data_IF_349045702704
#
_entry.id   IF_349045702704
#
_cell.length_a   1.000
_cell.length_b   1.000
_cell.length_c   1.000
_cell.angle_alpha   90.00
_cell.angle_beta   90.00
_cell.angle_gamma   90.00
#
_symmetry.space_group_name_H-M   'P 1'
#
loop_
_entity.id
_entity.type
_entity.pdbx_description
1 polymer ?
#
# COMPACT_ATOMS: atom_id res chain seq x y z
N UNK A 1 10.93 7.05 8.39
CA UNK A 1 11.89 7.59 8.89
C UNK A 1 13.56 6.72 8.52
N UNK A 2 14.35 6.75 7.61
CA UNK A 2 15.34 6.17 7.02
C UNK A 2 16.60 5.84 8.19
N UNK A 3 17.31 4.98 7.97
CA UNK A 3 18.26 4.39 8.94
C UNK A 3 19.14 5.84 8.27
N UNK A 4 19.68 5.19 7.00
CA UNK A 4 21.28 5.61 5.98
C UNK A 4 20.47 6.37 5.07
N UNK A 5 20.77 7.33 5.03
CA UNK A 5 21.11 7.82 3.27
C UNK A 5 22.42 7.64 2.70
N UNK A 6 22.48 7.22 1.91
CA UNK A 6 23.59 6.93 0.86
C UNK A 6 23.77 8.05 -0.16
N UNK A 7 23.03 8.50 -0.60
CA UNK A 7 23.19 9.64 -2.16
C UNK A 7 21.81 10.06 -2.11
N UNK A 8 21.79 11.56 -2.33
CA UNK A 8 21.21 12.78 -2.90
C UNK A 8 21.98 13.54 -3.69
N UNK A 9 20.48 13.29 -5.12
CA UNK A 9 20.76 13.64 -6.00
C UNK A 9 19.51 15.05 -6.43
N UNK A 10 19.49 16.16 -7.21
CA UNK A 10 18.73 16.81 -7.40
C UNK A 10 18.39 16.84 -8.70
N UNK A 11 17.27 16.32 -9.42
CA UNK A 11 17.34 16.42 -11.24
C UNK A 11 16.85 17.80 -11.27
N UNK A 12 17.08 18.28 -12.89
CA UNK A 12 16.54 19.52 -13.35
C UNK A 12 15.48 19.86 -13.69
N UNK A 13 14.62 19.08 -12.91
CA UNK A 13 12.77 19.14 -12.77
C UNK A 13 12.51 19.34 -11.18
N UNK A 14 13.63 19.89 -10.19
CA UNK A 14 13.30 19.69 -9.12
C UNK A 14 12.79 18.80 -8.56
N UNK A 15 13.32 17.44 -8.96
CA UNK A 15 13.01 15.88 -7.99
C UNK A 15 14.36 16.08 -7.03
N UNK A 16 14.05 15.32 -5.42
CA UNK A 16 15.02 15.17 -5.20
C UNK A 16 14.85 13.64 -5.12
N UNK A 17 16.25 12.87 -5.64
CA UNK A 17 16.70 11.49 -5.38
C UNK A 17 17.18 11.12 -4.74
N UNK A 18 16.57 9.81 -3.54
CA UNK A 18 17.25 10.01 -2.53
C UNK A 18 17.50 8.44 -2.53
N UNK A 19 18.73 8.00 -2.71
CA UNK A 19 19.07 6.18 -2.30
C UNK A 19 19.11 6.38 -0.20
N UNK A 20 18.26 5.14 0.05
CA UNK A 20 18.15 5.14 1.64
C UNK A 20 17.73 3.93 2.03
N UNK A 21 18.65 2.84 2.76
CA UNK A 21 18.14 1.39 2.87
C UNK A 21 18.36 0.30 2.19
N UNK A 22 19.17 0.57 1.08
CA UNK A 22 19.19 -0.48 -0.20
C UNK A 22 17.79 0.45 -1.01
N UNK A 23 16.42 1.30 -1.02
CA UNK A 23 15.79 1.58 -1.63
C UNK A 23 16.45 3.13 -2.32
N UNK A 24 15.22 3.37 -3.60
CA UNK A 24 15.25 4.18 -4.18
C UNK A 24 14.15 5.13 -3.67
N UNK A 25 14.06 6.27 -3.67
CA UNK A 25 12.82 7.62 -3.30
C UNK A 25 13.07 8.65 -4.42
N UNK A 26 12.07 9.61 -4.71
CA UNK A 26 12.27 10.50 -4.82
C UNK A 26 10.96 11.53 -4.02
N UNK A 27 11.35 12.70 -3.60
CA UNK A 27 11.03 13.85 -2.75
C UNK A 27 10.65 14.86 -4.22
N UNK A 28 8.97 14.86 -4.19
CA UNK A 28 8.43 15.70 -4.76
C UNK A 28 8.41 17.25 -4.42
N UNK A 29 9.32 18.17 -4.64
CA UNK A 29 9.30 19.39 -3.81
C UNK A 29 7.90 19.79 -3.97
N UNK A 30 6.76 20.25 -4.95
CA UNK A 30 6.59 21.00 -4.98
C UNK A 30 4.78 20.19 -4.01
N UNK A 31 4.63 19.07 -4.63
CA UNK A 31 3.85 18.24 -3.86
C UNK A 31 4.15 18.38 -2.24
N UNK A 32 5.32 17.94 -1.87
CA UNK A 32 5.37 17.77 -0.24
C UNK A 32 5.06 16.38 0.08
N UNK A 33 5.44 15.45 -1.79
CA UNK A 33 5.79 14.35 -1.31
C UNK A 33 6.63 12.90 -1.59
N UNK A 34 6.88 11.99 -0.54
CA UNK A 34 7.87 10.80 -1.47
C UNK A 34 7.19 9.70 -1.92
N UNK A 35 7.95 9.37 -3.29
CA UNK A 35 7.36 8.13 -3.78
C UNK A 35 8.86 7.36 -4.24
N UNK A 36 8.52 6.02 -3.21
CA UNK A 36 9.50 5.00 -3.47
C UNK A 36 9.28 4.57 -4.41
N UNK A 37 10.75 3.75 -5.21
CA UNK A 37 10.27 3.32 -6.52
C UNK A 37 11.06 1.70 -6.06
N UNK A 38 10.56 0.55 -6.61
CA UNK A 38 11.20 -1.15 -6.69
C UNK A 38 10.95 -1.52 -7.94
N UNK A 39 10.94 -2.80 -7.80
CA UNK A 39 10.72 -3.69 -8.92
C UNK A 39 10.21 -3.45 -10.33
N UNK A 40 8.74 -3.26 -9.70
CA UNK A 40 7.44 -2.46 -10.55
C UNK A 40 8.10 -1.30 -11.43
N UNK A 41 8.81 -0.67 -10.95
CA UNK A 41 9.45 0.95 -11.53
C UNK A 41 10.39 0.21 -11.90
N UNK A 42 11.25 -1.10 -12.58
CA UNK A 42 12.56 -1.23 -13.30
C UNK A 42 13.20 -1.03 -12.01
N UNK A 43 13.52 -0.70 -10.89
CA UNK A 43 14.47 -0.42 -10.30
C UNK A 43 14.69 -1.80 -9.23
N UNK A 44 15.81 -2.19 -9.21
CA UNK A 44 16.25 -3.42 -8.15
C UNK A 44 16.84 -2.73 -6.91
N UNK A 45 16.49 -3.46 -5.85
CA UNK A 45 17.11 -3.31 -4.63
C UNK A 45 18.18 -2.92 -4.69
N UNK A 46 18.95 -1.96 -4.21
CA UNK A 46 20.55 -1.70 -4.54
C UNK A 46 20.89 -1.23 -3.43
N UNK A 47 22.14 -0.85 -3.34
CA UNK A 47 23.05 -0.57 -1.95
C UNK A 47 23.92 0.82 -2.58
N UNK A 48 23.13 2.09 -2.65
CA UNK A 48 23.44 3.64 -3.36
C UNK A 48 24.73 3.96 -2.90
N UNK A 49 25.70 4.21 -3.68
CA UNK A 49 26.92 4.54 -3.45
C UNK A 49 27.25 6.59 -3.34
N UNK A 50 27.48 6.86 -2.78
CA UNK A 50 27.67 8.24 -2.76
C UNK A 50 28.34 8.71 -3.84
N UNK A 51 29.29 7.99 -4.70
CA UNK A 51 29.90 8.47 -5.96
C UNK A 51 30.25 6.77 -6.43
N UNK A 52 30.08 6.50 -7.92
CA UNK A 52 29.73 7.60 -8.52
C UNK A 52 28.26 7.95 -8.70
N UNK A 53 27.83 9.18 -8.94
CA UNK A 53 26.34 10.23 -9.28
C UNK A 53 26.65 11.19 -10.25
N UNK A 54 26.10 11.36 -11.17
CA UNK A 54 25.43 11.94 -12.03
C UNK A 54 25.04 12.49 -12.90
N UNK A 55 24.34 13.75 -13.15
CA UNK A 55 23.37 14.24 -13.50
C UNK A 55 24.05 14.69 -15.36
N UNK A 56 23.39 14.35 -16.15
CA UNK A 56 23.50 14.14 -17.76
C UNK A 56 23.25 15.77 -17.77
N UNK A 57 23.59 16.17 -19.01
CA UNK A 57 23.41 17.73 -19.51
C UNK A 57 21.99 17.66 -19.92
N UNK A 58 21.49 16.39 -20.69
CA UNK A 58 19.86 16.59 -20.93
C UNK A 58 19.02 16.17 -19.67
N UNK A 59 19.40 16.10 -18.51
CA UNK A 59 18.87 16.17 -17.41
C UNK A 59 18.84 15.13 -16.56
N UNK A 60 19.16 13.98 -17.36
CA UNK A 60 19.08 12.66 -17.00
C UNK A 60 20.03 11.97 -15.22
N UNK A 61 19.42 11.25 -14.71
CA UNK A 61 20.30 11.02 -13.29
C UNK A 61 20.96 9.42 -13.32
N UNK A 62 22.43 9.67 -13.05
CA UNK A 62 23.05 8.06 -13.25
C UNK A 62 23.91 7.93 -11.96
N UNK A 63 22.95 7.15 -10.76
CA UNK A 63 23.44 6.41 -9.48
C UNK A 63 23.97 5.08 -9.72
N UNK A 64 25.60 5.05 -9.23
CA UNK A 64 25.90 3.88 -8.88
C UNK A 64 25.40 2.99 -7.74
N UNK A 65 25.99 1.90 -7.52
CA UNK A 65 25.79 1.13 -6.26
C UNK A 65 26.13 -0.32 -6.95
N UNK A 66 26.39 -1.02 -5.99
CA UNK A 66 26.37 -2.32 -5.59
C UNK A 66 26.05 -2.80 -6.94
N UNK A 67 24.93 -3.42 -7.61
CA UNK A 67 24.38 -4.37 -8.52
C UNK A 67 24.48 -3.37 -9.50
N UNK A 68 25.17 -2.25 -9.98
CA UNK A 68 24.96 -1.88 -11.04
C UNK A 68 25.47 -0.13 -11.13
N UNK A 69 24.80 0.03 -12.14
CA UNK A 69 24.36 1.47 -12.25
C UNK A 69 22.63 1.53 -12.83
N UNK A 70 21.95 2.78 -12.03
CA UNK A 70 21.12 3.06 -12.70
C UNK A 70 21.11 4.15 -13.28
N UNK A 71 20.07 3.79 -14.49
CA UNK A 71 19.88 5.46 -15.09
C UNK A 71 18.35 5.78 -15.04
N UNK A 72 17.87 6.77 -14.51
CA UNK A 72 16.86 7.46 -14.36
C UNK A 72 16.41 8.76 -15.59
N UNK A 73 15.40 8.45 -16.66
CA UNK A 73 15.17 9.60 -17.47
C UNK A 73 14.37 10.43 -16.68
N UNK A 74 14.25 11.62 -16.52
CA UNK A 74 14.13 12.10 -15.65
C UNK A 74 12.98 13.18 -16.27
N UNK A 75 12.72 12.83 -17.96
CA UNK A 75 11.67 13.79 -18.14
C UNK A 75 10.57 12.85 -18.45
N UNK A 76 10.46 11.48 -18.09
CA UNK A 76 9.23 10.61 -18.17
C UNK A 76 8.61 11.62 -17.04
N UNK A 77 7.37 12.30 -16.66
CA UNK A 77 6.39 12.50 -15.71
C UNK A 77 6.53 11.42 -14.55
N UNK A 78 6.62 11.06 -13.58
CA UNK A 78 6.35 10.69 -12.28
C UNK A 78 5.16 10.81 -12.47
N UNK A 79 4.14 9.77 -13.38
CA UNK A 79 2.65 9.55 -13.56
C UNK A 79 2.36 8.72 -11.24
N UNK A 80 2.03 9.72 -10.56
CA UNK A 80 1.24 8.94 -9.42
C UNK A 80 0.62 7.87 -9.88
N UNK A 81 0.90 6.24 -9.84
CA UNK A 81 0.43 5.31 -10.03
C UNK A 81 -1.10 5.16 -9.73
N UNK A 82 -2.06 4.53 -10.32
CA UNK A 82 -3.39 4.78 -9.87
C UNK A 82 -3.76 4.34 -8.68
N UNK A 83 -4.32 4.97 -7.74
CA UNK A 83 -4.79 4.55 -6.31
C UNK A 83 -5.09 2.96 -5.90
N UNK A 84 -4.47 2.51 -5.09
CA UNK A 84 -4.24 1.15 -4.77
C UNK A 84 -6.14 1.12 -4.73
N UNK A 85 -6.52 -0.21 -5.14
CA UNK A 85 -7.88 -0.87 -5.28
C UNK A 85 -7.82 -2.19 -4.57
N UNK A 86 -8.46 -1.88 -3.11
CA UNK A 86 -8.89 -2.98 -2.21
C UNK A 86 -9.45 -3.66 -2.39
N UNK A 87 -9.37 -5.26 -2.60
CA UNK A 87 -10.30 -6.30 -3.13
C UNK A 87 -10.74 -7.32 -1.65
N UNK A 88 -11.77 -7.53 -1.39
CA UNK A 88 -12.19 -8.88 -0.47
C UNK A 88 -11.16 -10.05 -1.04
N UNK A 89 -10.55 -10.63 -0.55
CA UNK A 89 -9.64 -11.84 -0.53
C UNK A 89 -10.13 -13.28 -0.15
N UNK A 90 -10.73 -12.90 1.35
CA UNK A 90 -11.34 -14.08 1.87
C UNK A 90 -11.74 -13.36 2.99
N UNK A 91 -13.13 -14.45 3.50
CA UNK A 91 -14.09 -14.25 4.38
C UNK A 91 -13.83 -15.71 5.19
N UNK A 92 -13.24 -15.67 6.23
CA UNK A 92 -13.58 -16.98 7.59
C UNK A 92 -14.15 -16.66 8.11
N UNK A 93 -15.07 -18.00 8.20
CA UNK A 93 -16.03 -17.78 9.65
C UNK A 93 -15.65 -19.09 10.32
N UNK A 94 -15.40 -18.95 11.68
CA UNK A 94 -15.11 -19.96 12.54
C UNK A 94 -14.24 -21.27 12.32
N UNK A 95 -12.94 -20.88 11.17
CA UNK A 95 -12.22 -21.22 10.77
C UNK A 95 -12.33 -22.21 9.10
N UNK A 96 -13.50 -21.67 8.63
CA UNK A 96 -13.96 -21.76 7.60
C UNK A 96 -14.07 -21.15 6.83
N UNK A 97 -13.56 -21.23 5.34
CA UNK A 97 -13.77 -19.59 4.35
C UNK A 97 -15.18 -19.81 3.28
N UNK A 98 -15.85 -18.99 3.31
CA UNK A 98 -16.90 -18.83 2.67
C UNK A 98 -16.56 -18.42 1.15
N UNK A 99 -15.23 -18.41 0.70
CA UNK A 99 -15.23 -17.72 -0.89
C UNK A 99 -16.12 -18.38 -1.76
N UNK A 100 -16.46 -19.43 -1.73
CA UNK A 100 -17.33 -20.23 -2.79
C UNK A 100 -18.59 -19.65 -3.50
N UNK A 101 -19.05 -18.44 -2.44
CA UNK A 101 -20.06 -17.74 -2.70
C UNK A 101 -20.13 -16.48 -3.01
N UNK A 102 -18.63 -15.73 -3.03
CA UNK A 102 -18.22 -14.92 -3.16
C UNK A 102 -17.83 -15.09 -5.30
N UNK A 103 -18.53 -15.75 -5.95
CA UNK A 103 -18.45 -15.45 -7.37
C UNK A 103 -19.11 -14.51 -8.46
N UNK A 104 -20.28 -13.92 -7.80
CA UNK A 104 -20.63 -12.57 -8.45
C UNK A 104 -21.27 -11.37 -7.25
N UNK A 105 -19.62 -10.65 -7.16
CA UNK A 105 -19.85 -9.75 -6.00
C UNK A 105 -20.87 -10.02 -5.01
N UNK A 106 -19.76 -10.14 -3.51
CA UNK A 106 -20.67 -10.44 -1.89
C UNK A 106 -21.12 -9.31 -1.96
N UNK A 107 -22.91 -9.41 -2.22
CA UNK A 107 -24.08 -8.27 -1.79
C UNK A 107 -24.20 -8.17 -0.19
N UNK A 108 -23.14 -9.56 0.69
CA UNK A 108 -23.22 -9.75 2.13
C UNK A 108 -22.95 -11.07 2.63
N UNK A 109 -22.81 -10.63 3.47
CA UNK A 109 -22.27 -12.42 4.21
C UNK A 109 -23.17 -12.83 5.46
N UNK A 110 -23.64 -13.58 5.58
CA UNK A 110 -24.55 -13.60 7.55
C UNK A 110 -23.70 -14.90 8.07
N UNK A 111 -23.41 -13.96 9.30
CA UNK A 111 -23.00 -15.34 10.16
C UNK A 111 -23.50 -15.44 11.57
N UNK A 112 -23.56 -16.61 11.88
CA UNK A 112 -24.47 -16.73 13.05
C UNK A 112 -23.83 -16.02 14.46
N UNK A 113 -24.67 -15.33 15.27
CA UNK A 113 -24.03 -14.89 16.87
C UNK A 113 -23.13 -15.69 17.36
N UNK A 114 -21.83 -14.96 18.20
CA UNK A 114 -20.92 -15.64 18.16
C UNK A 114 -19.79 -16.32 17.40
N UNK A 115 -19.79 -15.92 16.25
CA UNK A 115 -18.92 -16.41 15.58
C UNK A 115 -17.76 -15.67 15.27
N UNK A 116 -16.67 -15.81 15.33
CA UNK A 116 -15.25 -15.81 14.83
C UNK A 116 -15.13 -15.18 13.02
N UNK A 117 -14.64 -14.20 13.11
CA UNK A 117 -14.79 -13.83 11.43
C UNK A 117 -13.45 -12.85 11.46
N UNK A 118 -12.90 -13.72 9.95
CA UNK A 118 -11.84 -13.06 9.80
C UNK A 118 -11.95 -12.88 8.44
N UNK A 119 -11.84 -11.19 8.18
CA UNK A 119 -11.70 -10.62 6.71
C UNK A 119 -10.34 -10.52 6.02
N UNK A 120 -9.78 -11.29 4.86
CA UNK A 120 -8.69 -10.77 4.22
C UNK A 120 -8.97 -9.77 3.47
N UNK A 121 -8.16 -8.77 3.07
CA UNK A 121 -8.25 -8.07 1.83
C UNK A 121 -6.96 -8.02 1.31
N UNK A 122 -7.06 -7.62 -0.21
CA UNK A 122 -5.69 -7.48 -0.71
C UNK A 122 -6.04 -6.39 -1.48
N UNK A 123 -4.45 -5.90 -1.83
CA UNK A 123 -4.38 -4.73 -2.35
C UNK A 123 -3.64 -5.12 -4.38
N UNK A 124 -4.28 -4.46 -5.01
CA UNK A 124 -4.08 -5.19 -6.58
C UNK A 124 -2.79 -4.13 -6.80
N UNK A 125 -1.98 -3.24 -6.22
CA UNK A 125 -1.02 -2.75 -6.31
C UNK A 125 0.07 -4.27 -5.98
N UNK A 126 1.09 -4.30 -6.92
CA UNK A 126 1.82 -5.52 -7.09
C UNK A 126 3.37 -4.90 -5.88
N UNK A 127 3.47 -3.54 -5.57
CA UNK A 127 4.17 -3.30 -4.50
C UNK A 127 4.30 -4.18 -3.29
N UNK A 128 5.49 -5.18 -3.28
CA UNK A 128 5.70 -6.20 -2.46
C UNK A 128 6.88 -5.78 -1.26
N UNK A 129 7.29 -4.27 -1.72
CA UNK A 129 8.56 -3.65 -0.78
C UNK A 129 8.17 -3.02 0.36
N UNK A 130 6.68 -2.26 0.08
CA UNK A 130 6.36 -1.42 1.38
C UNK A 130 5.56 -2.27 2.22
N UNK A 131 5.50 -2.33 3.23
CA UNK A 131 4.80 -2.89 4.76
C UNK A 131 3.59 -1.60 4.31
N UNK A 132 2.58 -2.15 4.00
CA UNK A 132 1.17 -1.14 3.88
C UNK A 132 0.82 -1.34 5.29
N UNK A 133 -0.18 -0.28 5.25
CA UNK A 133 -0.89 0.10 6.64
C UNK A 133 -2.21 0.04 6.10
N UNK A 134 -3.08 -0.73 6.89
CA UNK A 134 -4.65 -0.70 7.01
C UNK A 134 -5.39 -0.01 7.60
N UNK A 135 -6.40 0.39 7.01
CA UNK A 135 -7.03 0.84 8.29
C UNK A 135 -8.94 0.34 8.03
N UNK A 136 -9.28 0.17 9.15
CA UNK A 136 -10.73 -0.51 9.00
C UNK A 136 -11.59 0.27 10.10
N UNK A 137 -12.93 0.02 9.79
CA UNK A 137 -14.21 0.66 10.15
C UNK A 137 -15.34 -0.49 10.30
N UNK A 138 -16.04 -0.50 11.24
CA UNK A 138 -17.19 -1.52 11.55
C UNK A 138 -17.98 -0.08 11.62
N UNK A 139 -19.00 0.00 10.33
CA UNK A 139 -19.77 0.91 10.72
C UNK A 139 -21.61 -0.05 11.06
N UNK A 140 -21.90 0.90 12.26
CA UNK A 140 -23.08 -0.01 12.49
C UNK A 140 -22.48 -0.55 13.97
N UNK A 141 -21.43 -0.48 14.72
CA UNK A 141 -21.14 -0.85 15.55
C UNK A 141 -20.08 0.31 16.20
N UNK A 142 -19.23 0.90 16.15
CA UNK A 142 -18.83 2.19 16.79
C UNK A 142 -18.16 3.11 15.44
N UNK A 143 -17.25 3.90 15.98
CA UNK A 143 -16.77 4.73 15.22
C UNK A 143 -15.14 4.70 15.05
N UNK A 144 -15.00 3.51 15.85
CA UNK A 144 -13.45 3.42 15.64
C UNK A 144 -12.80 2.72 14.69
N UNK A 145 -11.60 3.58 14.17
CA UNK A 145 -10.98 2.84 13.21
C UNK A 145 -9.65 2.25 13.93
N UNK A 146 -9.44 0.59 13.51
CA UNK A 146 -8.34 0.16 13.73
C UNK A 146 -7.28 0.46 12.77
N UNK A 147 -6.13 0.07 12.96
CA UNK A 147 -5.01 0.11 12.21
C UNK A 147 -4.02 -1.05 12.43
N UNK A 148 -3.77 -1.27 11.13
CA UNK A 148 -2.80 -2.59 11.43
C UNK A 148 -1.72 -2.89 9.89
N UNK A 149 -0.56 -3.08 10.25
CA UNK A 149 -0.09 -3.61 9.03
C UNK A 149 -0.20 -5.40 8.40
N UNK A 150 -0.94 -5.84 9.03
CA UNK A 150 -1.88 -6.82 8.32
C UNK A 150 -2.87 -6.69 8.12
N UNK A 151 -2.99 -7.47 6.55
CA UNK A 151 -4.43 -7.23 5.43
C UNK A 151 -5.54 -8.04 5.88
N UNK A 152 -5.25 -8.33 7.26
CA UNK A 152 -6.92 -9.00 8.09
C UNK A 152 -7.21 -8.45 9.09
N UNK A 153 -8.53 -8.61 8.88
CA UNK A 153 -9.47 -7.74 9.91
C UNK A 153 -10.03 -8.88 10.69
N UNK A 154 -9.89 -9.02 12.49
CA UNK A 154 -9.98 -10.10 12.95
C UNK A 154 -11.10 -10.01 14.16
N UNK A 155 -12.17 -10.13 13.71
CA UNK A 155 -13.62 -9.62 14.03
C UNK A 155 -14.36 -10.88 15.55
N UNK A 156 -14.38 -10.70 16.82
CA UNK A 156 -15.30 -11.52 17.83
C UNK A 156 -16.56 -11.28 18.18
N UNK A 157 -17.26 -11.81 18.34
CA UNK A 157 -18.63 -11.90 19.23
C UNK A 157 -19.33 -10.39 18.59
N UNK A 158 -19.50 -9.73 17.09
CA UNK A 158 -20.37 -8.81 17.27
C UNK A 158 -22.18 -9.03 17.92
N UNK A 159 -22.81 -8.08 17.97
CA UNK A 159 -24.13 -8.33 18.56
C UNK A 159 -24.83 -8.61 17.56
N UNK A 160 -26.15 -9.54 16.72
CA UNK A 160 -27.11 -9.50 16.07
C UNK A 160 -27.33 -8.27 15.41
N UNK A 161 -27.18 -7.75 14.08
CA UNK A 161 -27.48 -6.96 13.53
C UNK A 161 -26.88 -6.55 11.89
N UNK A 162 -26.94 -5.83 11.26
CA UNK A 162 -26.18 -5.49 9.81
C UNK A 162 -25.20 -4.59 10.22
N UNK A 163 -23.93 -4.77 10.06
CA UNK A 163 -22.83 -4.16 9.63
C UNK A 163 -21.92 -3.66 7.96
N UNK A 164 -21.52 -2.68 8.38
CA UNK A 164 -20.35 -2.55 6.97
C UNK A 164 -19.25 -2.54 7.18
N UNK A 165 -18.30 -2.83 6.46
CA UNK A 165 -16.61 -3.24 6.74
C UNK A 165 -16.17 -2.38 5.82
N UNK A 166 -15.35 -1.47 6.65
CA UNK A 166 -14.82 -0.19 6.20
C UNK A 166 -13.26 -0.29 5.53
N UNK A 167 -12.84 -0.27 4.71
CA UNK A 167 -11.11 -0.12 4.33
C UNK A 167 -10.85 1.10 3.97
N UNK A 168 -9.44 0.86 4.14
CA UNK A 168 -8.74 2.34 3.09
C UNK A 168 -7.04 1.70 3.31
N UNK A 169 -5.88 1.86 2.76
CA UNK A 169 -4.09 1.49 2.90
C UNK A 169 -3.95 2.80 2.46
N UNK A 170 -2.55 2.63 3.20
CA UNK A 170 -1.68 3.11 2.08
C UNK A 170 -1.14 3.31 1.06
N UNK A 171 -0.95 4.43 -0.19
CA UNK A 171 -0.71 4.53 -1.19
C UNK A 171 0.61 4.45 -1.59
N UNK A 172 1.38 4.54 -2.61
CA UNK A 172 2.81 4.55 -2.66
C UNK A 172 3.68 5.19 -1.92
N UNK A 173 2.92 6.61 -1.98
CA UNK A 173 3.14 8.33 -1.75
C UNK A 173 3.37 8.34 -0.06
N UNK A 174 2.05 7.43 0.76
CA UNK A 174 2.11 7.84 2.30
C UNK A 174 0.65 7.98 2.36
N UNK A 175 -0.09 8.45 1.48
CA UNK A 175 -1.13 9.20 2.02
C UNK A 175 -2.00 8.00 1.26
N UNK A 176 -3.30 8.12 2.68
CA UNK A 176 -4.60 7.32 2.72
C UNK A 176 -4.97 7.38 1.51
N UNK A 177 -6.03 6.30 0.95
CA UNK A 177 -6.40 5.83 -0.18
C UNK A 177 -7.94 5.82 0.60
N UNK A 178 -9.13 6.93 -0.62
CA UNK A 178 -10.11 7.43 -0.03
C UNK A 178 -10.86 5.84 1.12
N UNK A 179 -11.39 5.86 2.21
CA UNK A 179 -12.32 4.68 2.60
C UNK A 179 -13.15 4.25 1.61
N UNK A 180 -13.10 2.73 1.59
CA UNK A 180 -14.23 2.20 0.78
C UNK A 180 -15.25 0.75 1.54
N UNK A 181 -16.00 0.78 0.81
CA UNK A 181 -16.67 -0.38 1.54
C UNK A 181 -16.30 -1.40 0.71
N UNK A 182 -15.71 -3.03 1.66
CA UNK A 182 -15.57 -4.17 1.36
C UNK A 182 -16.41 -5.30 1.44
N UNK A 183 -17.27 -5.19 2.49
CA UNK A 183 -18.15 -6.24 3.06
C UNK A 183 -19.30 -5.91 3.70
N UNK A 184 -20.32 -5.95 3.47
CA UNK A 184 -21.83 -6.40 4.07
C UNK A 184 -21.89 -7.38 4.62
N UNK A 185 -22.12 -7.14 6.22
CA UNK A 185 -22.10 -8.49 7.26
C UNK A 185 -23.33 -8.57 8.02
N UNK A 186 -23.94 -9.18 8.46
CA UNK A 186 -25.47 -9.02 9.08
C UNK A 186 -25.00 -10.56 10.11
N UNK A 187 -25.14 -9.85 11.24
CA UNK A 187 -25.22 -11.36 12.06
C UNK A 187 -26.59 -11.36 12.54
N UNK A 188 -26.84 -13.09 12.31
CA UNK A 188 -27.98 -13.56 12.67
C UNK A 188 -28.00 -13.62 14.66
N UNK A 189 -29.17 -13.58 14.76
CA UNK A 189 -29.70 -13.64 16.01
C UNK A 189 -29.52 -15.31 16.62
#
# INVERSE_FOLDING_TARGET
>A
LFSEITLIVCDQQGKVWIGADSMLFAWLIKEKKFVLFGESDGVIQNEYLSKPRLLSMQGDVYMGGVKGLLHINCKIPLTTSELPQLQLSDVIINGESVNNELTNRPTGISAPWNSNITIRIMSKEKDIFRQKVYRYQIEGLNDQQIESYNPELAIRSLPPGSYKIMASCTAKDGSWIPSQEVLELTILP
#
